data_IF_540262369593
#
_entry.id   IF_540262369593
#
_cell.length_a   1.000
_cell.length_b   1.000
_cell.length_c   1.000
_cell.angle_alpha   90.00
_cell.angle_beta   90.00
_cell.angle_gamma   90.00
#
_symmetry.space_group_name_H-M   'P 1'
#
loop_
_entity.id
_entity.type
_entity.pdbx_description
1 polymer ?
#
# COMPACT_ATOMS: atom_id res chain seq x y z
N UNK A 1 -9.77 0.79 1.18
CA UNK A 1 -8.63 1.81 2.08
C UNK A 1 -7.75 2.15 1.77
N UNK A 2 -7.03 3.63 2.36
CA UNK A 2 -6.32 4.48 1.84
C UNK A 2 -4.82 4.76 2.70
N UNK A 3 -3.51 4.49 2.25
CA UNK A 3 -2.91 4.88 2.64
C UNK A 3 -1.39 5.64 1.87
N UNK A 4 -1.25 6.39 3.01
CA UNK A 4 -0.63 7.61 2.19
C UNK A 4 1.27 7.62 3.07
N UNK A 5 1.94 7.01 2.34
CA UNK A 5 2.88 7.22 2.55
C UNK A 5 4.41 7.19 1.90
N UNK A 6 5.78 7.25 2.50
CA UNK A 6 7.13 7.30 1.44
C UNK A 6 7.38 6.14 1.42
N UNK A 7 7.52 5.40 0.51
CA UNK A 7 8.04 4.26 0.31
C UNK A 7 9.18 3.63 1.09
N UNK A 8 9.34 3.63 2.05
CA UNK A 8 10.30 3.31 3.45
C UNK A 8 10.20 2.59 4.18
N UNK A 9 11.09 1.38 4.65
CA UNK A 9 11.59 0.41 6.14
C UNK A 9 10.70 1.33 7.27
N UNK A 10 10.89 2.28 7.49
CA UNK A 10 10.21 3.05 8.65
C UNK A 10 9.12 3.00 8.56
N UNK A 11 8.14 3.41 7.62
CA UNK A 11 6.51 4.03 7.18
C UNK A 11 5.75 2.67 7.22
N UNK A 12 6.84 1.04 7.29
CA UNK A 12 5.68 -0.01 7.96
C UNK A 12 4.95 -0.34 6.65
N UNK A 13 5.01 -0.36 5.43
CA UNK A 13 4.66 -0.92 4.14
C UNK A 13 4.69 -2.13 4.13
N UNK A 14 5.22 -3.03 5.06
CA UNK A 14 5.60 -4.56 4.66
C UNK A 14 4.56 -4.95 5.90
N UNK A 15 3.82 -4.24 6.92
CA UNK A 15 3.33 -4.40 8.03
C UNK A 15 2.22 -4.18 7.85
N UNK A 16 1.42 -3.39 6.90
CA UNK A 16 0.85 -2.53 6.34
C UNK A 16 0.00 -4.24 5.00
N UNK A 17 0.93 -4.67 4.56
CA UNK A 17 0.61 -5.44 3.69
C UNK A 17 0.39 -6.86 4.33
N UNK A 18 1.08 -7.45 4.91
CA UNK A 18 1.10 -8.31 5.94
C UNK A 18 -0.48 -8.72 7.00
N UNK A 19 -0.62 -7.12 7.25
CA UNK A 19 -2.16 -7.31 7.92
C UNK A 19 -3.13 -6.96 6.73
N UNK A 20 -2.96 -6.24 6.00
CA UNK A 20 -4.56 -6.62 4.87
C UNK A 20 -4.58 -7.78 3.95
N UNK A 21 -2.97 -8.40 3.91
CA UNK A 21 -3.57 -10.14 3.22
C UNK A 21 -4.02 -11.08 4.22
N UNK A 22 -3.28 -10.68 5.19
CA UNK A 22 -4.13 -11.89 6.27
C UNK A 22 -5.56 -11.59 7.24
N UNK A 23 -6.12 -10.77 6.25
CA UNK A 23 -7.32 -10.20 7.20
C UNK A 23 -8.42 -10.28 5.29
N UNK A 24 -7.66 -9.95 4.27
CA UNK A 24 -8.64 -10.15 3.17
C UNK A 24 -7.80 -10.63 1.61
N UNK A 25 -9.13 -11.42 0.76
CA UNK A 25 -8.71 -11.93 -0.36
C UNK A 25 -9.25 -11.30 -1.90
N UNK A 26 -8.95 -11.96 -2.50
CA UNK A 26 -9.30 -11.80 -4.20
C UNK A 26 -10.69 -11.25 -4.06
N UNK A 27 -11.75 -12.12 -3.19
CA UNK A 27 -12.94 -12.34 -3.13
C UNK A 27 -13.52 -11.07 -2.84
N UNK A 28 -12.74 -10.66 -1.94
CA UNK A 28 -13.29 -9.63 -0.85
C UNK A 28 -13.71 -7.92 -1.50
N UNK A 29 -14.24 -7.32 -1.28
CA UNK A 29 -14.75 -6.31 -2.47
C UNK A 29 -14.20 -4.99 -2.06
N UNK A 30 -12.90 -5.29 -1.14
CA UNK A 30 -12.01 -4.30 -1.21
C UNK A 30 -11.23 -4.57 -1.55
N UNK A 31 -10.40 -2.79 -1.58
CA UNK A 31 -9.33 -2.26 -2.32
C UNK A 31 -8.14 -1.21 -1.47
N UNK A 32 -7.53 -1.62 -1.23
CA UNK A 32 -5.70 -0.59 -0.73
C UNK A 32 -5.44 -0.14 -1.94
N UNK A 33 -6.24 1.58 -1.66
CA UNK A 33 -4.82 2.28 -2.32
C UNK A 33 -3.87 2.83 -1.70
N UNK A 34 -2.64 2.72 -2.34
CA UNK A 34 -1.41 3.01 -1.86
C UNK A 34 -0.74 4.35 -2.63
N UNK A 35 -0.61 5.58 -1.90
CA UNK A 35 -0.19 6.87 -2.53
C UNK A 35 1.49 7.17 -2.33
N UNK A 36 1.90 6.72 -3.06
CA UNK A 36 3.70 6.82 -2.72
C UNK A 36 4.12 7.34 -3.63
N UNK A 37 5.75 8.26 -2.97
CA UNK A 37 6.25 9.45 -4.23
C UNK A 37 7.61 8.94 -4.11
N UNK A 38 7.45 8.47 -5.48
CA UNK A 38 9.61 8.07 -5.81
C UNK A 38 10.16 9.23 -5.90
N UNK A 39 10.47 9.65 -4.66
CA UNK A 39 11.97 10.27 -4.64
C UNK A 39 13.22 9.76 -4.87
N UNK A 40 13.40 8.30 -5.07
CA UNK A 40 15.02 7.82 -5.32
C UNK A 40 14.78 6.29 -5.63
N UNK A 41 13.80 5.94 -5.96
CA UNK A 41 13.75 4.89 -6.71
C UNK A 41 13.96 4.86 -8.11
N UNK A 42 14.96 4.74 -8.92
CA UNK A 42 15.47 4.67 -10.23
C UNK A 42 14.25 3.40 -10.83
N UNK A 43 13.51 3.26 -10.51
CA UNK A 43 12.47 1.54 -10.93
C UNK A 43 11.54 1.65 -10.83
N UNK A 44 10.81 3.15 -11.06
CA UNK A 44 9.39 3.23 -10.82
C UNK A 44 8.35 2.22 -9.62
N UNK A 45 6.87 2.36 -10.63
CA UNK A 45 5.77 1.95 -10.02
C UNK A 45 6.04 0.29 -9.80
N UNK A 46 6.56 -0.48 -11.31
CA UNK A 46 7.13 -1.43 -11.38
C UNK A 46 7.78 -2.35 -10.67
N UNK A 47 8.73 -1.49 -9.67
CA UNK A 47 9.73 -2.10 -8.65
C UNK A 47 8.83 -2.19 -7.55
N UNK A 48 7.86 -1.09 -7.29
CA UNK A 48 6.97 -1.37 -6.24
C UNK A 48 5.83 -2.75 -5.92
N UNK A 49 5.56 -2.83 -7.26
CA UNK A 49 5.15 -4.11 -7.58
C UNK A 49 5.05 -5.62 -7.34
N UNK A 50 6.80 -5.53 -7.78
CA UNK A 50 7.48 -6.66 -7.77
C UNK A 50 7.56 -7.09 -6.08
N UNK A 51 7.89 -5.72 -5.42
CA UNK A 51 8.34 -5.81 -3.95
C UNK A 51 6.91 -6.30 -3.38
N UNK A 52 5.88 -6.23 -3.70
CA UNK A 52 5.11 -6.46 -2.99
C UNK A 52 4.28 -8.05 -3.23
N UNK A 53 4.80 -8.36 -4.40
CA UNK A 53 4.76 -9.93 -5.13
C UNK A 53 5.64 -10.90 -4.10
N UNK A 54 7.35 -10.14 -4.49
CA UNK A 54 8.01 -10.73 -3.24
C UNK A 54 7.90 -10.99 -2.18
N UNK A 55 7.43 -9.97 -1.09
CA UNK A 55 6.92 -10.11 0.06
C UNK A 55 5.56 -11.01 0.76
N UNK A 56 5.14 -10.77 -0.52
CA UNK A 56 3.91 -12.29 -0.60
C UNK A 56 4.62 -13.20 -0.78
N UNK A 57 5.13 -13.59 -1.44
CA UNK A 57 5.74 -14.84 -1.32
C UNK A 57 6.74 -15.11 -0.41
N UNK A 58 7.23 -14.47 -0.24
CA UNK A 58 8.20 -14.46 1.38
C UNK A 58 7.39 -15.00 2.30
N UNK A 59 6.36 -14.48 2.89
CA UNK A 59 5.14 -14.76 3.85
C UNK A 59 4.31 -15.71 3.78
N UNK A 60 4.79 -16.32 2.71
CA UNK A 60 3.67 -17.43 1.74
C UNK A 60 2.54 -17.48 2.01
N UNK A 61 1.97 -16.54 1.41
CA UNK A 61 0.58 -16.29 0.58
C UNK A 61 0.28 -16.82 -0.42
N UNK A 62 -1.32 -16.73 -0.82
CA UNK A 62 -1.49 -17.80 -1.67
C UNK A 62 -1.28 -16.41 -3.15
N UNK A 63 -0.29 -16.24 -4.18
CA UNK A 63 -0.83 -14.81 -4.95
C UNK A 63 -1.87 -14.89 -5.67
N UNK A 64 -2.63 -15.69 -6.07
CA UNK A 64 -3.78 -16.26 -6.56
C UNK A 64 -5.12 -15.81 -5.65
N UNK A 65 -4.78 -15.62 -4.53
CA UNK A 65 -5.88 -14.97 -3.58
C UNK A 65 -5.47 -14.05 -2.93
N UNK A 66 -4.67 -12.96 -3.38
CA UNK A 66 -4.39 -11.95 -2.94
C UNK A 66 -5.04 -10.74 -3.43
N UNK A 67 -5.36 -10.29 -2.06
CA UNK A 67 -6.81 -9.28 -2.14
C UNK A 67 -6.08 -8.09 -3.11
N UNK A 68 -6.64 -7.24 -3.82
CA UNK A 68 -6.80 -5.94 -4.62
C UNK A 68 -5.69 -4.85 -4.07
N UNK A 69 -4.36 -4.48 -4.56
CA UNK A 69 -3.88 -3.37 -3.90
C UNK A 69 -2.92 -2.48 -4.85
N UNK A 70 -3.60 -1.18 -5.32
CA UNK A 70 -3.17 -0.18 -6.07
C UNK A 70 -2.75 0.71 -5.66
N UNK A 71 -1.33 0.87 -6.28
CA UNK A 71 0.02 1.87 -6.50
C UNK A 71 -0.65 3.88 -7.13
N UNK A 72 -0.31 4.14 -6.17
CA UNK A 72 -1.05 5.55 -6.83
C UNK A 72 0.60 6.74 -6.59
N UNK A 73 0.68 7.59 -7.80
CA UNK A 73 2.39 8.54 -7.65
C UNK A 73 1.66 9.80 -8.10
N UNK A 74 2.44 11.19 -7.31
CA UNK A 74 1.55 11.98 -7.47
C UNK A 74 0.24 12.19 -7.72
N UNK A 75 -0.28 12.87 -7.24
CA UNK A 75 -1.87 13.57 -7.42
C UNK A 75 -1.41 15.13 -7.12
N UNK A 76 -2.61 15.42 -7.63
CA UNK A 76 -2.77 17.10 -7.12
C UNK A 76 -3.45 17.13 -5.87
N UNK A 77 -3.44 18.51 -5.87
CA UNK A 77 -4.11 18.47 -4.28
C UNK A 77 -5.91 18.63 -4.29
N UNK A 78 -6.27 18.66 -5.37
CA UNK A 78 -7.48 18.34 -5.83
C UNK A 78 -8.18 16.73 -5.77
N UNK A 79 -7.00 16.22 -6.52
CA UNK A 79 -6.92 14.46 -6.58
C UNK A 79 -6.91 14.08 -5.02
N UNK A 80 -5.94 14.52 -4.74
CA UNK A 80 -5.55 14.06 -3.05
C UNK A 80 -6.89 14.47 -1.94
N UNK A 81 -7.74 15.19 -2.44
CA UNK A 81 -9.06 15.38 -1.30
C UNK A 81 -9.86 14.26 -1.94
N UNK A 82 -10.34 14.35 -3.15
CA UNK A 82 -11.14 13.14 -3.70
C UNK A 82 -10.68 12.31 -3.17
N UNK A 83 -9.58 11.27 -3.53
CA UNK A 83 -9.20 10.36 -2.98
C UNK A 83 -9.39 10.23 -1.20
N UNK A 84 -9.11 10.97 -0.28
CA UNK A 84 -9.48 11.18 0.98
C UNK A 84 -11.24 10.90 1.34
N UNK A 85 -11.97 11.84 0.75
CA UNK A 85 -13.05 11.47 0.48
C UNK A 85 -14.12 10.50 0.20
N UNK A 86 -13.47 9.60 -0.71
CA UNK A 86 -13.45 8.28 -1.57
C UNK A 86 -13.29 7.37 -0.64
N UNK A 87 -12.15 7.61 0.46
CA UNK A 87 -12.07 6.30 1.38
C UNK A 87 -12.83 5.79 2.25
N UNK A 88 -12.87 4.58 2.33
CA UNK A 88 -14.06 4.09 3.54
C UNK A 88 -13.06 4.07 4.39
N UNK A 89 -12.29 3.87 4.94
CA UNK A 89 -10.94 4.44 5.96
C UNK A 89 -9.62 4.48 5.36
N UNK A 90 -8.84 5.17 6.09
CA UNK A 90 -7.67 5.17 6.40
C UNK A 90 -6.59 4.55 7.23
N UNK A 91 -5.17 3.79 6.24
CA UNK A 91 -4.40 2.89 7.55
C UNK A 91 -3.33 4.07 7.48
N UNK A 92 -2.59 4.14 8.57
CA UNK A 92 -1.05 4.26 8.77
C UNK A 92 -0.01 3.73 9.78
N UNK A 93 0.14 2.88 8.59
CA UNK A 93 1.12 2.43 9.72
C UNK A 93 2.48 3.21 10.09
N UNK A 94 3.20 3.07 11.23
CA UNK A 94 4.27 3.22 11.55
C UNK A 94 4.80 2.69 12.10
N UNK A 95 6.28 2.96 12.66
CA UNK A 95 6.98 1.73 13.53
C UNK A 95 7.29 2.48 14.76
N UNK A 96 6.36 3.69 15.46
CA UNK A 96 6.37 4.17 16.10
C UNK A 96 7.32 5.60 15.50
N UNK A 97 6.58 7.09 15.76
CA UNK A 97 7.21 8.30 15.26
C UNK A 97 6.94 9.11 16.98
N UNK A 98 8.07 8.96 17.69
CA UNK A 98 7.77 9.74 18.21
C UNK A 98 7.88 11.11 18.80
N UNK A 99 6.69 11.44 19.55
CA UNK A 99 5.93 13.15 19.13
C UNK A 99 6.82 13.77 19.54
#
# INVERSE_FOLDING_TARGET
WLSVFKWEERKGWDVLLKAYFSAFTKDDPVLLAILTSEYHSKGGLTTFETQIKDFAIQENFDIEMLPRVQLLTSLSQAGLRALYAAAGAVALPTRGEGW
#
